data_IF_308948108541
#
_entry.id   IF_308948108541
#
_cell.length_a   1.000
_cell.length_b   1.000
_cell.length_c   1.000
_cell.angle_alpha   90.00
_cell.angle_beta   90.00
_cell.angle_gamma   90.00
#
_symmetry.space_group_name_H-M   'P 1'
#
loop_
_entity.id
_entity.type
_entity.pdbx_description
1 polymer ?
#
# COMPACT_ATOMS: atom_id res chain seq x y z
N UNK A 1 14.84 -26.97 -60.61
CA UNK A 1 14.98 -27.62 -58.73
C UNK A 1 15.00 -26.69 -57.75
N UNK A 2 14.15 -25.57 -56.57
CA UNK A 2 15.00 -25.26 -55.93
C UNK A 2 14.18 -25.34 -54.34
N UNK A 3 14.69 -25.93 -53.89
CA UNK A 3 14.52 -26.72 -52.60
C UNK A 3 14.13 -25.65 -51.39
N UNK A 4 13.33 -24.94 -51.04
CA UNK A 4 12.76 -24.14 -49.74
C UNK A 4 12.70 -24.56 -49.08
N UNK A 5 13.80 -24.57 -47.93
CA UNK A 5 13.59 -25.38 -46.56
C UNK A 5 12.96 -24.14 -45.86
N UNK A 6 11.48 -24.83 -45.26
CA UNK A 6 10.81 -24.08 -44.21
C UNK A 6 11.06 -24.51 -43.04
N UNK A 7 12.24 -23.63 -42.47
CA UNK A 7 12.48 -24.32 -40.93
C UNK A 7 11.26 -23.57 -39.68
N UNK A 8 10.84 -24.23 -39.07
CA UNK A 8 9.56 -24.26 -38.78
C UNK A 8 10.24 -23.72 -37.20
N UNK A 9 10.31 -22.82 -36.54
CA UNK A 9 11.45 -22.63 -34.95
C UNK A 9 9.79 -22.81 -33.82
N UNK A 10 9.75 -24.29 -33.70
CA UNK A 10 8.90 -24.16 -32.08
C UNK A 10 9.21 -23.55 -31.14
N UNK A 11 9.36 -22.39 -30.74
CA UNK A 11 9.40 -21.88 -29.44
C UNK A 11 8.28 -22.24 -28.26
N UNK A 12 9.07 -23.75 -27.86
CA UNK A 12 8.45 -24.37 -26.64
C UNK A 12 8.31 -23.06 -25.52
N UNK A 13 7.42 -22.64 -25.28
CA UNK A 13 6.45 -21.83 -23.92
C UNK A 13 7.15 -22.93 -22.70
N UNK A 14 7.62 -22.71 -22.29
CA UNK A 14 7.84 -23.66 -21.16
C UNK A 14 7.77 -22.30 -20.08
N UNK A 15 6.39 -21.95 -19.93
CA UNK A 15 5.78 -21.44 -18.97
C UNK A 15 5.78 -22.22 -17.78
N UNK A 16 6.87 -22.27 -16.95
CA UNK A 16 7.22 -23.53 -15.87
C UNK A 16 5.31 -23.58 -15.10
N UNK A 17 5.57 -24.87 -14.89
CA UNK A 17 4.21 -25.60 -14.15
C UNK A 17 4.17 -24.85 -12.55
N UNK A 18 4.90 -24.04 -12.17
CA UNK A 18 5.02 -23.20 -11.20
C UNK A 18 4.55 -21.91 -11.51
N UNK A 19 4.17 -21.21 -12.14
CA UNK A 19 3.21 -20.25 -12.59
C UNK A 19 1.67 -20.59 -12.22
N UNK A 20 1.40 -21.70 -11.87
CA UNK A 20 -0.13 -22.06 -12.13
C UNK A 20 -0.42 -22.39 -10.46
N UNK A 21 -0.16 -22.28 -9.60
CA UNK A 21 -0.71 -22.70 -8.47
C UNK A 21 -0.39 -21.37 -7.34
N UNK A 22 -1.11 -20.41 -7.48
CA UNK A 22 -1.52 -19.16 -6.57
C UNK A 22 -1.18 -20.16 -5.14
N UNK A 23 -0.70 -19.90 -3.91
CA UNK A 23 -1.36 -20.51 -2.60
C UNK A 23 -2.40 -19.53 -2.13
N UNK A 24 -2.99 -20.34 -1.70
CA UNK A 24 -4.45 -20.00 -0.84
C UNK A 24 -4.30 -18.46 -0.34
N UNK A 25 -5.13 -17.24 -0.28
CA UNK A 25 -4.72 -16.48 0.33
C UNK A 25 -4.13 -15.82 1.53
N UNK A 26 -4.93 -16.94 2.50
CA UNK A 26 -4.30 -17.39 4.12
C UNK A 26 -2.91 -17.63 4.29
N UNK A 27 -2.18 -18.55 3.26
CA UNK A 27 -0.96 -18.78 3.19
C UNK A 27 -0.10 -18.12 2.98
N UNK A 28 -0.67 -16.91 1.82
CA UNK A 28 0.46 -15.89 0.99
C UNK A 28 0.24 -14.65 2.11
N UNK A 29 -0.82 -14.56 2.85
CA UNK A 29 -0.69 -13.20 4.01
C UNK A 29 -0.05 -13.62 5.18
N UNK A 30 0.05 -15.17 5.62
CA UNK A 30 0.97 -15.53 6.44
C UNK A 30 2.33 -16.07 6.41
N UNK A 31 2.54 -15.26 5.00
CA UNK A 31 4.07 -16.20 4.45
C UNK A 31 4.92 -14.88 4.71
N UNK A 32 6.32 -15.36 5.41
CA UNK A 32 7.05 -14.82 6.00
C UNK A 32 7.79 -14.13 4.49
N UNK A 33 7.94 -12.62 4.62
CA UNK A 33 8.51 -11.49 3.77
C UNK A 33 9.40 -10.71 4.34
N UNK A 34 10.40 -11.38 4.68
CA UNK A 34 11.88 -10.53 4.59
C UNK A 34 11.99 -8.78 4.09
N UNK A 35 12.14 -9.12 2.83
CA UNK A 35 11.60 -8.18 1.30
C UNK A 35 10.14 -7.45 1.54
N UNK A 36 9.33 -7.92 2.15
CA UNK A 36 8.18 -7.13 1.65
C UNK A 36 7.37 -8.13 1.18
N UNK A 37 5.89 -8.09 0.57
CA UNK A 37 5.28 -8.79 0.00
C UNK A 37 5.27 -8.45 -1.57
N UNK A 38 5.43 -9.96 -2.61
CA UNK A 38 5.19 -10.10 -3.44
C UNK A 38 4.22 -9.48 -4.35
N UNK A 39 4.53 -7.94 -4.94
CA UNK A 39 3.56 -7.21 -5.39
C UNK A 39 3.03 -8.21 -6.85
N UNK A 40 4.30 -8.80 -7.28
CA UNK A 40 4.00 -9.53 -8.73
C UNK A 40 2.82 -11.03 -8.60
N UNK A 41 2.79 -10.84 -7.75
CA UNK A 41 1.83 -12.29 -6.53
C UNK A 41 0.89 -11.65 -6.30
N UNK A 42 0.64 -10.53 -5.49
CA UNK A 42 -0.49 -10.40 -5.24
C UNK A 42 -1.46 -9.42 -5.83
N UNK A 43 -1.14 -8.61 -6.67
CA UNK A 43 -2.14 -8.44 -7.81
C UNK A 43 -2.93 -9.53 -8.38
N UNK A 44 -2.70 -10.87 -8.11
CA UNK A 44 -3.10 -12.12 -8.97
C UNK A 44 -4.05 -12.37 -7.96
N UNK A 45 -4.32 -12.03 -7.05
CA UNK A 45 -5.62 -11.93 -6.04
C UNK A 45 -6.59 -10.89 -6.56
N UNK A 46 -8.02 -11.38 -6.56
CA UNK A 46 -9.74 -10.99 -6.62
C UNK A 46 -10.20 -10.66 -5.72
N UNK A 47 -11.45 -10.52 -6.25
CA UNK A 47 -12.75 -10.30 -5.49
C UNK A 47 -13.01 -10.78 -4.61
N UNK A 48 -12.87 -12.44 -5.12
CA UNK A 48 -13.41 -13.53 -4.09
C UNK A 48 -12.21 -13.69 -3.20
N UNK A 49 -11.27 -12.80 -2.98
CA UNK A 49 -10.59 -13.75 -1.57
C UNK A 49 -11.08 -12.53 -0.60
N UNK A 50 -11.27 -11.66 -0.92
CA UNK A 50 -12.12 -10.23 -0.08
C UNK A 50 -12.52 -11.11 1.35
N UNK A 51 -13.89 -11.37 0.83
CA UNK A 51 -14.33 -12.19 1.98
C UNK A 51 -13.77 -13.15 3.28
N UNK A 52 -12.34 -13.68 2.22
CA UNK A 52 -11.38 -14.43 2.91
C UNK A 52 -10.48 -13.81 4.25
N UNK A 53 -9.92 -12.66 3.35
CA UNK A 53 -9.45 -11.41 4.05
C UNK A 53 -10.09 -10.83 5.33
N UNK A 54 -11.23 -10.21 4.80
CA UNK A 54 -12.47 -9.75 5.80
C UNK A 54 -12.47 -10.45 6.94
N UNK A 55 -12.26 -12.43 6.68
CA UNK A 55 -12.51 -12.91 8.11
C UNK A 55 -11.07 -12.93 8.59
N UNK A 56 -9.95 -12.65 7.85
CA UNK A 56 -8.93 -12.44 8.88
C UNK A 56 -8.47 -11.93 8.94
N UNK A 57 -9.06 -10.60 9.07
CA UNK A 57 -9.46 -9.39 10.00
C UNK A 57 -10.31 -9.47 11.62
N UNK A 58 -10.89 -10.22 11.43
CA UNK A 58 -11.49 -10.36 12.52
C UNK A 58 -11.14 -11.68 13.69
N UNK A 59 -10.13 -12.80 12.93
CA UNK A 59 -9.79 -13.75 13.87
C UNK A 59 -8.34 -12.67 14.54
N UNK A 60 -8.61 -13.33 15.97
CA UNK A 60 -7.19 -12.43 17.10
C UNK A 60 -5.94 -13.13 17.19
N UNK A 61 -6.04 -14.41 16.50
CA UNK A 61 -5.13 -15.32 16.18
C UNK A 61 -4.14 -14.68 15.37
N UNK A 62 -4.58 -14.23 14.29
CA UNK A 62 -4.10 -13.83 12.76
C UNK A 62 -3.97 -12.61 13.00
N UNK A 63 -3.74 -11.62 14.27
CA UNK A 63 -2.90 -10.29 14.70
C UNK A 63 -2.02 -9.94 14.22
N UNK A 64 -1.32 -10.83 14.62
CA UNK A 64 0.58 -10.82 13.54
C UNK A 64 0.42 -10.63 12.19
N UNK A 65 -0.38 -10.94 11.53
CA UNK A 65 -0.56 -11.03 9.92
C UNK A 65 -1.85 -9.88 9.18
N UNK A 66 -2.62 -8.77 10.53
CA UNK A 66 -3.35 -8.13 9.84
C UNK A 66 -2.87 -6.94 8.93
N UNK A 67 -1.86 -6.62 9.41
CA UNK A 67 -0.78 -5.48 7.90
C UNK A 67 -0.64 -6.47 6.61
N UNK A 68 -0.37 -7.97 6.69
CA UNK A 68 -0.38 -8.14 5.41
C UNK A 68 -1.82 -8.43 4.57
N UNK A 69 -2.97 -8.55 5.50
CA UNK A 69 -4.49 -9.18 4.96
C UNK A 69 -4.50 -7.09 4.48
N UNK A 70 -4.48 -6.31 5.10
CA UNK A 70 -4.79 -5.15 4.89
C UNK A 70 -4.07 -4.39 3.69
N UNK A 71 -3.11 -4.74 3.63
CA UNK A 71 -2.12 -4.33 2.26
C UNK A 71 -2.80 -5.02 1.05
N UNK A 72 -2.85 -6.63 1.42
CA UNK A 72 -3.38 -7.28 -0.25
C UNK A 72 -4.62 -6.71 0.01
N UNK A 73 -5.59 -6.47 0.48
CA UNK A 73 -7.00 -5.79 0.27
C UNK A 73 -7.26 -4.59 -0.36
N UNK A 74 -6.02 -3.65 -0.18
CA UNK A 74 -5.92 -2.59 -1.12
C UNK A 74 -5.18 -2.87 -2.61
N UNK A 75 -4.22 -3.76 -2.47
CA UNK A 75 -3.84 -4.50 -4.16
C UNK A 75 -5.37 -5.10 -4.56
N UNK A 76 -5.86 -5.63 -4.16
CA UNK A 76 -7.55 -6.08 -4.73
C UNK A 76 -8.13 -4.89 -5.08
N UNK A 77 -8.42 -3.79 -4.33
CA UNK A 77 -8.90 -3.14 -4.78
C UNK A 77 -10.48 -2.43 -5.19
N UNK A 78 -11.03 -3.92 -4.77
CA UNK A 78 -12.64 -3.51 -4.87
C UNK A 78 -13.40 -2.62 -4.30
N UNK A 79 -14.64 -2.11 -4.04
CA UNK A 79 -15.45 -1.16 -3.32
C UNK A 79 -15.37 -1.84 -1.62
N UNK A 80 -15.77 -3.81 -1.82
CA UNK A 80 -15.95 -4.02 -0.12
C UNK A 80 -14.53 -4.16 0.10
N UNK A 81 -13.31 -4.30 -0.40
CA UNK A 81 -12.05 -4.22 -0.07
C UNK A 81 -11.95 -2.86 0.54
N UNK A 82 -11.85 -1.87 0.02
CA UNK A 82 -11.87 -0.64 0.43
C UNK A 82 -13.18 0.01 1.68
N UNK A 83 -14.54 -0.88 1.87
CA UNK A 83 -14.85 -0.39 3.17
C UNK A 83 -14.54 -1.74 4.38
N UNK A 84 -13.70 -2.76 3.91
CA UNK A 84 -13.35 -3.54 5.16
C UNK A 84 -12.26 -3.13 5.64
N UNK A 85 -11.15 -2.24 4.83
CA UNK A 85 -9.76 -1.26 5.29
C UNK A 85 -10.33 -0.43 6.19
N UNK A 86 -11.22 0.39 5.89
CA UNK A 86 -12.01 1.82 6.41
C UNK A 86 -12.68 1.19 7.90
N UNK A 87 -13.31 0.21 7.68
CA UNK A 87 -14.14 0.00 9.11
C UNK A 87 -12.94 -0.74 9.75
N UNK A 88 -12.39 -1.62 9.50
CA UNK A 88 -11.01 -1.72 10.35
C UNK A 88 -10.47 -0.68 11.26
N UNK A 89 -10.29 0.17 10.45
CA UNK A 89 -9.65 1.27 11.21
C UNK A 89 -10.40 2.20 11.88
N UNK A 90 -11.60 2.33 11.71
CA UNK A 90 -12.88 3.36 12.45
C UNK A 90 -13.44 2.28 13.65
N UNK A 91 -13.88 1.42 13.26
CA UNK A 91 -14.68 1.02 14.13
C UNK A 91 -14.24 -0.12 14.89
N UNK A 92 -12.93 -1.15 14.54
CA UNK A 92 -12.62 -2.25 15.49
C UNK A 92 -11.98 -2.08 16.52
N UNK A 93 -11.34 -0.66 16.63
CA UNK A 93 -10.44 -1.09 18.07
C UNK A 93 -10.85 -0.05 18.80
N UNK A 94 -10.38 0.06 20.17
CA UNK A 94 -10.99 0.76 21.33
C UNK A 94 -9.38 1.20 22.42
N UNK A 95 -9.94 2.36 22.87
CA UNK A 95 -8.36 2.55 23.81
C UNK A 95 -6.98 2.57 23.44
N UNK A 96 -5.90 1.69 24.19
CA UNK A 96 -4.61 1.91 23.79
C UNK A 96 -3.98 0.43 23.08
N UNK A 97 -4.04 0.71 21.42
CA UNK A 97 -3.33 -0.12 20.71
C UNK A 97 -1.63 -0.42 20.73
N UNK A 98 -1.24 -1.57 20.41
CA UNK A 98 0.36 -1.59 20.19
C UNK A 98 0.38 -2.77 19.31
N UNK A 99 2.34 -3.00 19.18
CA UNK A 99 2.64 -4.02 18.34
C UNK A 99 1.82 -4.02 17.09
N UNK A 100 1.38 -5.83 16.60
CA UNK A 100 0.94 -6.25 15.52
C UNK A 100 -0.48 -5.10 14.86
N UNK A 101 -1.33 -4.82 15.97
CA UNK A 101 -2.10 -4.25 15.79
C UNK A 101 -2.26 -2.61 15.00
N UNK A 102 -1.38 -2.38 16.04
CA UNK A 102 -0.88 -0.31 15.90
C UNK A 102 -0.31 -0.75 13.97
N UNK A 103 0.54 -1.48 14.33
CA UNK A 103 0.99 -1.78 12.66
C UNK A 103 -0.13 -2.05 11.84
N UNK A 104 -0.58 -2.51 11.85
CA UNK A 104 -2.08 -2.79 10.97
C UNK A 104 -2.78 -1.42 10.91
N UNK A 105 -3.34 -0.68 11.91
CA UNK A 105 -4.07 0.42 11.54
C UNK A 105 -3.15 1.31 11.02
N UNK A 106 -1.82 1.36 11.40
CA UNK A 106 -1.37 2.41 10.31
C UNK A 106 -1.02 2.04 8.47
N UNK A 107 -0.99 0.88 8.31
CA UNK A 107 -1.02 0.43 6.91
C UNK A 107 -1.85 0.66 6.22
N UNK A 108 -3.24 1.18 6.53
CA UNK A 108 -4.72 1.30 6.22
C UNK A 108 -4.10 2.55 5.34
N UNK A 109 -4.06 3.92 5.22
CA UNK A 109 -3.19 4.72 4.66
C UNK A 109 -2.91 4.17 3.82
N UNK A 110 -1.86 3.31 3.27
CA UNK A 110 -1.00 2.87 2.08
C UNK A 110 -1.78 2.02 1.54
N UNK A 111 -2.94 1.24 2.09
CA UNK A 111 -3.33 0.07 1.13
C UNK A 111 -4.64 0.55 0.36
N UNK A 112 -4.96 1.70 1.36
CA UNK A 112 -6.09 3.00 0.19
C UNK A 112 -5.76 3.28 -0.61
N UNK A 113 -4.25 3.57 -0.53
CA UNK A 113 -3.45 4.64 -1.35
C UNK A 113 -3.87 3.45 -2.95
N UNK A 114 -3.68 2.28 -2.92
CA UNK A 114 -3.98 1.85 -4.24
C UNK A 114 -5.19 1.72 -4.50
N UNK A 115 -6.35 1.08 -3.89
CA UNK A 115 -7.38 1.55 -4.27
C UNK A 115 -7.58 3.43 -4.83
N UNK A 116 -6.82 4.22 -4.68
CA UNK A 116 -7.41 5.55 -4.75
C UNK A 116 -6.61 5.99 -6.10
N UNK A 117 -6.05 5.60 -6.89
CA UNK A 117 -5.67 5.31 -8.11
C UNK A 117 -7.04 6.06 -9.13
N UNK A 118 -8.09 5.45 -8.61
CA UNK A 118 -9.68 6.04 -9.09
C UNK A 118 -9.81 7.01 -8.45
N UNK A 119 -10.25 8.20 -8.57
CA UNK A 119 -10.46 9.61 -7.71
C UNK A 119 -11.80 9.82 -7.28
N UNK A 120 -12.94 8.80 -7.93
CA UNK A 120 -13.97 8.86 -7.23
C UNK A 120 -14.56 8.03 -5.81
N UNK A 121 -13.58 7.09 -6.09
CA UNK A 121 -13.51 5.79 -4.67
C UNK A 121 -13.40 6.65 -3.59
N UNK A 122 -14.03 5.74 -2.77
CA UNK A 122 -14.12 6.39 -1.19
C UNK A 122 -12.65 6.31 -0.40
N UNK A 123 -11.85 5.56 -0.85
CA UNK A 123 -10.37 5.47 -0.67
C UNK A 123 -9.78 7.09 -1.12
N UNK A 124 -10.16 7.49 -2.21
CA UNK A 124 -9.60 8.57 -2.79
C UNK A 124 -9.82 9.90 -1.48
N UNK A 125 -11.41 10.05 -1.36
CA UNK A 125 -11.58 10.93 -1.01
C UNK A 125 -11.40 10.84 0.95
N UNK A 126 -11.32 9.35 1.46
CA UNK A 126 -11.21 9.12 2.63
C UNK A 126 -9.32 9.60 2.67
N UNK A 127 -8.51 9.75 2.10
CA UNK A 127 -7.15 10.06 1.94
C UNK A 127 -6.94 11.53 2.29
N UNK A 128 -7.75 12.53 1.03
CA UNK A 128 -7.83 13.18 0.99
C UNK A 128 -8.54 14.07 2.58
N UNK A 129 -9.29 13.48 3.15
CA UNK A 129 -9.75 14.38 3.74
C UNK A 129 -9.02 14.11 5.62
N UNK A 130 -8.34 12.62 5.23
CA UNK A 130 -7.22 12.35 6.27
C UNK A 130 -5.88 13.31 6.08
N UNK A 131 -5.73 14.37 5.28
CA UNK A 131 -4.58 15.19 5.22
C UNK A 131 -4.80 16.34 5.91
N UNK A 132 -6.31 16.26 6.67
CA UNK A 132 -6.88 17.62 7.41
C UNK A 132 -6.65 17.27 8.98
N UNK A 133 -6.21 18.13 9.80
CA UNK A 133 -5.92 17.40 10.84
C UNK A 133 -7.47 17.66 12.00
N UNK A 134 -7.92 18.22 11.48
CA UNK A 134 -9.00 18.68 12.07
C UNK A 134 -10.43 17.99 11.46
N UNK A 135 -10.29 17.43 10.28
CA UNK A 135 -11.21 16.61 9.60
C UNK A 135 -11.04 14.89 10.65
N UNK A 136 -9.54 14.78 11.02
CA UNK A 136 -9.10 12.85 11.53
C UNK A 136 -9.88 13.12 13.15
N UNK A 137 -9.50 14.87 13.66
CA UNK A 137 -10.32 14.88 15.03
C UNK A 137 -11.56 14.62 15.23
N UNK A 138 -12.42 15.10 14.27
CA UNK A 138 -13.99 14.96 14.03
C UNK A 138 -14.46 13.50 13.76
N UNK A 139 -13.48 12.72 13.29
CA UNK A 139 -14.06 11.57 12.76
C UNK A 139 -13.52 10.30 14.54
N UNK A 140 -12.84 10.96 15.40
CA UNK A 140 -13.38 10.79 16.68
C UNK A 140 -13.03 8.76 16.43
N UNK A 141 -11.95 8.64 16.21
CA UNK A 141 -11.36 7.36 16.26
C UNK A 141 -10.93 6.66 17.33
N UNK A 142 -11.39 5.53 17.76
CA UNK A 142 -11.58 5.30 19.72
C UNK A 142 -10.39 4.66 20.32
N UNK A 143 -9.05 4.86 19.12
CA UNK A 143 -8.06 4.00 19.74
C UNK A 143 -6.72 4.86 19.47
N UNK A 144 -5.42 4.67 20.59
CA UNK A 144 -4.46 5.66 20.38
C UNK A 144 -3.21 4.91 20.92
N UNK A 145 -2.29 5.15 20.18
CA UNK A 145 -1.04 4.10 20.45
C UNK A 145 -0.47 4.74 21.55
N UNK A 146 0.63 3.41 22.13
CA UNK A 146 0.72 3.56 23.71
C UNK A 146 1.60 4.77 23.92
N UNK A 147 1.80 5.40 24.97
CA UNK A 147 2.86 6.48 24.98
C UNK A 147 2.88 7.65 23.92
N UNK A 148 1.61 7.41 23.22
CA UNK A 148 1.49 8.78 22.50
C UNK A 148 0.97 10.23 23.03
N UNK A 149 1.66 11.34 22.75
CA UNK A 149 0.92 12.49 23.23
C UNK A 149 -0.42 12.89 22.07
N UNK A 150 -1.18 13.88 22.94
CA UNK A 150 -2.25 14.29 22.20
C UNK A 150 -1.94 14.97 21.07
N UNK A 151 -2.49 14.75 19.54
CA UNK A 151 -2.72 15.00 18.81
C UNK A 151 -1.49 14.26 17.65
N UNK A 152 -0.66 13.51 18.35
CA UNK A 152 0.63 12.52 17.61
C UNK A 152 -0.09 11.40 16.65
N UNK A 153 -1.40 11.19 16.72
CA UNK A 153 -1.90 10.27 16.01
C UNK A 153 -2.70 11.10 14.92
N UNK A 154 -3.30 12.07 15.02
CA UNK A 154 -3.50 12.61 14.06
C UNK A 154 -2.22 13.46 13.27
N UNK A 155 -1.64 13.84 13.45
CA UNK A 155 0.06 13.98 12.38
C UNK A 155 0.14 13.11 11.56
N UNK A 156 0.45 11.59 12.49
CA UNK A 156 1.01 10.27 11.72
C UNK A 156 -0.04 10.08 10.73
N UNK A 157 -1.39 10.07 11.09
CA UNK A 157 -2.34 10.16 9.97
C UNK A 157 -2.33 10.67 8.89
N UNK A 158 -2.28 11.71 8.90
CA UNK A 158 -1.63 12.99 8.30
C UNK A 158 -0.63 12.72 6.85
N UNK A 159 0.55 12.51 7.76
CA UNK A 159 1.22 12.17 7.10
C UNK A 159 1.30 10.74 6.21
N UNK A 160 0.95 9.74 6.67
CA UNK A 160 0.41 8.62 6.42
C UNK A 160 -0.52 8.69 4.75
N UNK A 161 -1.31 9.66 5.28
CA UNK A 161 -2.63 10.03 4.17
C UNK A 161 -1.38 10.43 2.77
N UNK A 162 -1.01 11.43 3.47
CA UNK A 162 -0.03 12.23 2.15
C UNK A 162 0.94 11.14 1.46
N UNK A 163 1.37 10.07 2.19
CA UNK A 163 1.96 9.25 1.13
C UNK A 163 0.97 7.99 0.57
N UNK A 164 0.30 7.67 1.14
CA UNK A 164 -1.29 7.23 0.65
C UNK A 164 -1.79 8.11 -0.83
N UNK A 165 -1.92 9.02 -0.69
CA UNK A 165 -2.14 10.02 -1.99
C UNK A 165 -0.88 9.98 -3.35
N UNK A 166 0.48 9.68 -2.78
CA UNK A 166 1.83 9.38 -3.69
C UNK A 166 1.65 8.32 -4.20
N UNK A 167 1.05 7.03 -3.33
CA UNK A 167 0.89 5.95 -4.13
C UNK A 167 -0.66 5.81 -4.88
N UNK A 168 -1.51 6.54 -4.78
CA UNK A 168 -3.05 7.06 -5.85
C UNK A 168 -2.12 6.89 -6.59
N UNK A 169 -0.97 7.43 -7.44
CA UNK A 169 -0.39 7.61 -8.87
C UNK A 169 -1.13 8.46 -9.64
N UNK A 170 -2.43 9.34 -9.05
CA UNK A 170 -3.20 9.66 -10.28
C UNK A 170 -3.54 11.49 -10.78
N UNK A 171 -3.77 12.25 -11.42
CA UNK A 171 -3.58 13.65 -11.79
C UNK A 171 -4.16 13.80 -10.19
N UNK A 172 -5.39 13.82 -10.12
CA UNK A 172 -6.06 14.13 -8.89
C UNK A 172 -5.20 14.48 -7.49
N UNK A 173 -4.58 13.17 -7.10
CA UNK A 173 -3.93 13.19 -5.97
C UNK A 173 -2.62 13.52 -5.82
N UNK A 174 -2.33 14.29 -7.28
CA UNK A 174 -0.92 15.03 -7.28
C UNK A 174 -1.43 16.57 -7.11
N UNK A 175 -2.40 17.24 -8.06
CA UNK A 175 -3.14 18.06 -7.64
C UNK A 175 -3.65 18.44 -6.15
N UNK A 176 -3.88 17.40 -5.77
CA UNK A 176 -4.47 18.06 -4.14
C UNK A 176 -2.67 17.75 -3.12
N UNK A 177 -1.85 17.55 -3.38
CA UNK A 177 -0.37 17.60 -2.33
C UNK A 177 0.14 18.52 -3.14
N UNK A 178 -0.05 19.14 -4.71
CA UNK A 178 0.15 20.49 -5.08
C UNK A 178 -0.26 21.33 -4.00
N UNK A 179 -1.56 21.70 -4.23
CA UNK A 179 -2.42 22.71 -3.36
C UNK A 179 -2.09 22.74 -1.46
N UNK A 180 -1.81 21.29 -0.94
CA UNK A 180 -1.24 21.57 0.25
C UNK A 180 -0.23 22.15 0.23
N UNK A 181 1.08 21.89 -0.69
CA UNK A 181 2.32 22.74 -0.64
C UNK A 181 2.11 24.06 -0.83
N UNK A 182 1.42 24.30 -1.39
CA UNK A 182 1.65 26.06 -1.32
C UNK A 182 0.51 26.43 -0.13
N UNK A 183 -0.49 26.12 0.10
CA UNK A 183 -1.75 26.77 1.31
C UNK A 183 -0.86 26.35 2.42
N UNK A 184 -0.41 25.23 3.30
CA UNK A 184 0.25 24.97 4.26
C UNK A 184 1.30 25.69 4.68
N UNK A 185 2.10 26.20 3.97
CA UNK A 185 3.32 27.75 4.19
C UNK A 185 2.38 28.56 5.29
N UNK A 186 1.87 29.06 4.41
CA UNK A 186 0.94 29.91 5.18
C UNK A 186 -0.24 29.89 6.00
N UNK A 187 -1.23 28.71 6.24
CA UNK A 187 -2.28 28.70 6.84
C UNK A 187 -1.66 27.85 8.04
N UNK A 188 -0.52 26.97 8.13
CA UNK A 188 -0.07 26.69 8.86
C UNK A 188 1.44 25.54 8.93
N UNK A 189 2.65 26.78 9.51
CA UNK A 189 3.94 26.60 9.10
C UNK A 189 4.42 25.83 9.79
N UNK A 190 4.05 25.48 11.01
CA UNK A 190 4.60 24.16 11.57
C UNK A 190 4.42 22.82 11.63
N UNK A 191 2.71 22.42 11.26
CA UNK A 191 2.52 21.79 10.20
C UNK A 191 3.45 21.25 9.27
N UNK A 192 3.24 22.77 8.63
CA UNK A 192 3.81 22.16 7.05
C UNK A 192 5.53 22.13 7.06
N UNK A 193 6.29 22.30 8.10
CA UNK A 193 7.48 21.61 8.53
C UNK A 193 7.65 19.91 8.66
N UNK A 194 6.70 19.66 9.26
CA UNK A 194 6.28 18.35 9.56
C UNK A 194 5.80 17.73 8.61
N UNK A 195 4.82 17.90 7.22
CA UNK A 195 4.76 17.28 6.28
C UNK A 195 5.09 17.50 5.44
N UNK A 196 5.91 18.59 5.05
CA UNK A 196 6.98 19.00 3.66
C UNK A 196 8.14 18.02 3.10
N UNK A 197 8.21 17.04 3.85
CA UNK A 197 9.14 15.75 3.43
C UNK A 197 8.20 14.87 2.78
N UNK A 198 7.14 14.47 3.51
CA UNK A 198 5.76 13.29 2.83
C UNK A 198 5.72 14.03 1.81
N UNK A 199 5.48 15.21 1.76
CA UNK A 199 4.54 15.78 0.46
C UNK A 199 5.48 15.65 -0.80
N UNK A 200 6.55 16.20 -0.21
CA UNK A 200 7.72 15.84 -1.29
C UNK A 200 7.99 14.70 -1.89
N UNK A 201 8.22 13.82 -0.89
CA UNK A 201 8.42 12.57 -1.66
C UNK A 201 7.14 11.36 -2.17
N UNK A 202 5.94 12.04 -1.76
CA UNK A 202 4.73 11.56 -2.55
C UNK A 202 4.42 12.33 -3.82
N UNK A 203 4.71 13.64 -4.00
CA UNK A 203 4.74 13.93 -5.22
C UNK A 203 5.25 13.55 -6.14
N UNK A 204 6.71 13.13 -5.73
CA UNK A 204 7.92 12.44 -6.81
C UNK A 204 7.49 10.86 -7.09
N UNK A 205 6.74 10.32 -5.60
CA UNK A 205 6.29 8.63 -6.35
C UNK A 205 5.19 8.69 -7.07
N UNK A 206 4.47 9.86 -7.10
CA UNK A 206 3.42 9.42 -7.76
C UNK A 206 3.62 9.84 -9.11
N UNK A 207 4.42 10.87 -9.67
CA UNK A 207 4.92 11.02 -11.01
C UNK A 207 5.68 9.53 -11.30
N UNK A 208 6.11 9.21 -10.66
CA UNK A 208 7.07 7.40 -11.24
C UNK A 208 5.62 6.92 -11.24
N UNK A 209 5.12 6.61 -10.55
CA UNK A 209 4.02 5.33 -10.85
C UNK A 209 3.08 5.64 -12.25
N UNK A 210 2.98 7.00 -12.35
CA UNK A 210 2.36 7.90 -13.86
C UNK A 210 2.84 7.26 -14.61
N UNK A 211 4.39 7.42 -14.52
CA UNK A 211 5.51 7.71 -15.50
C UNK A 211 5.94 5.63 -16.19
N UNK A 212 6.17 5.03 -14.82
CA UNK A 212 6.65 3.70 -15.19
C UNK A 212 5.79 2.75 -14.38
N UNK A 213 4.23 2.78 -14.33
CA UNK A 213 3.49 2.07 -13.52
C UNK A 213 4.12 1.47 -12.40
N UNK A 214 2.87 0.61 -11.39
CA UNK A 214 3.13 0.45 -10.15
C UNK A 214 4.54 -0.69 -10.03
N UNK A 215 4.24 -1.54 -11.25
CA UNK A 215 5.57 -2.89 -11.11
C UNK A 215 6.70 -2.28 -11.34
N UNK A 216 6.79 -1.43 -12.21
CA UNK A 216 8.32 -0.76 -12.14
C UNK A 216 8.61 -0.32 -10.48
N UNK A 217 7.94 0.65 -10.18
CA UNK A 217 8.20 1.22 -9.04
C UNK A 217 8.39 0.57 -8.14
N UNK A 218 7.51 -0.53 -7.46
CA UNK A 218 7.32 -1.24 -6.24
C UNK A 218 7.67 -2.39 -6.31
N UNK A 219 8.24 -3.07 -7.45
CA UNK A 219 9.05 -4.40 -7.58
C UNK A 219 9.88 -3.82 -8.79
N UNK A 220 11.17 -2.91 -8.60
CA UNK A 220 12.10 -2.82 -9.65
C UNK A 220 13.02 -4.25 -9.69
N UNK A 221 12.88 -4.70 -10.76
CA UNK A 221 13.46 -5.72 -11.33
C UNK A 221 15.02 -5.71 -11.04
N UNK A 222 15.28 -6.17 -10.24
CA UNK A 222 16.82 -6.42 -9.86
C UNK A 222 17.01 -4.98 -8.74
N UNK A 223 16.83 -5.51 -7.26
CA UNK A 223 17.13 -5.84 -6.19
C UNK A 223 18.84 -6.64 -6.77
N UNK A 224 19.61 -6.04 -7.08
CA UNK A 224 21.22 -6.28 -7.69
C UNK A 224 21.41 -7.05 -6.20
N UNK A 225 21.01 -8.58 -6.69
CA UNK A 225 21.82 -9.51 -5.46
C UNK A 225 23.15 -8.75 -5.30
N UNK A 226 23.60 -8.81 -4.22
CA UNK A 226 25.09 -8.37 -4.16
C UNK A 226 25.67 -9.23 -4.86
N UNK A 227 26.45 -8.88 -5.84
CA UNK A 227 28.11 -9.36 -6.89
C UNK A 227 28.51 -10.34 -5.80
N UNK A 228 28.30 -11.55 -5.79
CA UNK A 228 28.74 -12.80 -4.72
C UNK A 228 30.69 -11.96 -4.31
N UNK A 229 31.00 -11.54 -3.01
CA UNK A 229 32.23 -11.03 -3.45
C UNK A 229 33.22 -12.17 -4.14
N UNK A 230 34.06 -11.41 -4.85
CA UNK A 230 35.06 -12.67 -5.11
C UNK A 230 35.92 -13.29 -4.25
N UNK A 231 35.96 -14.68 -3.72
CA UNK A 231 36.66 -15.38 -3.19
C UNK A 231 38.22 -15.29 -2.64
N UNK A 232 38.70 -14.73 -1.71
CA UNK A 232 39.74 -14.47 -1.60
C UNK A 232 40.65 -15.83 -1.94
N UNK A 233 41.36 -16.03 -2.77
CA UNK A 233 42.22 -17.32 -2.76
C UNK A 233 42.94 -17.01 -1.83
N UNK A 234 42.79 -17.91 -0.41
CA UNK A 234 44.30 -17.71 0.45
C UNK A 234 44.89 -19.02 -0.45
#
# INVERSE_FOLDING_TARGET
MIFSLITTLLVAANGTAQERNMPPVEAFVKARNFHGMRYDLAKRYGAEDVAQLAELLKDEDANPYWANAVWLLGIIGTAEAEEAIIDFRENRFKGTVEGPVLQALLMVSQALGFRANDSDSKAFRYLVDSTNLQALRERNLKWTGAGWEDGSRELLLAKLSVNGLGLAGNAAGRDHLERLARSLPDTNAELWRVLKPNVTEALELSRRIEQDGYEQVLAPQGVLQPRPRPRSKE
#
